data_IF_063433885241
#
_entry.id   IF_063433885241
#
_cell.length_a   1.000
_cell.length_b   1.000
_cell.length_c   1.000
_cell.angle_alpha   90.00
_cell.angle_beta   90.00
_cell.angle_gamma   90.00
#
_symmetry.space_group_name_H-M   'P 1'
#
loop_
_entity.id
_entity.type
_entity.pdbx_description
1 polymer ?
#
# COMPACT_ATOMS: atom_id res chain seq x y z
N UNK A 1 17.42 6.39 -10.55
CA UNK A 1 16.56 7.00 -9.31
C UNK A 1 17.15 6.31 -8.35
N UNK A 2 16.80 6.71 -7.52
CA UNK A 2 17.65 5.98 -5.80
C UNK A 2 16.42 5.23 -5.25
N UNK A 3 15.24 6.23 -5.12
CA UNK A 3 14.18 5.57 -4.19
C UNK A 3 13.06 5.47 -5.12
N UNK A 4 12.13 4.41 -4.26
CA UNK A 4 10.79 3.98 -5.24
C UNK A 4 9.86 3.97 -3.70
N UNK A 5 8.82 5.31 -3.43
CA UNK A 5 7.94 5.52 -2.82
C UNK A 5 7.04 6.00 -3.35
N UNK A 6 6.31 6.10 -2.40
CA UNK A 6 4.96 6.85 -3.20
C UNK A 6 5.31 8.28 -3.57
N UNK A 7 6.42 9.16 -2.64
CA UNK A 7 6.74 10.77 -3.47
C UNK A 7 7.35 10.42 -4.54
N UNK A 8 7.99 9.68 -5.06
CA UNK A 8 8.59 9.28 -6.41
C UNK A 8 7.95 8.37 -7.26
N UNK A 9 7.20 7.93 -7.14
CA UNK A 9 5.85 7.52 -7.77
C UNK A 9 5.63 7.47 -9.32
N UNK A 10 5.07 8.89 -8.66
CA UNK A 10 4.32 9.70 -10.06
C UNK A 10 5.38 10.15 -10.94
N UNK A 11 6.95 10.43 -10.67
CA UNK A 11 8.06 10.26 -11.86
C UNK A 11 8.62 9.75 -12.42
N UNK A 12 8.17 8.23 -12.33
CA UNK A 12 8.33 7.04 -12.62
C UNK A 12 7.73 6.59 -13.36
N UNK A 13 6.03 6.40 -12.70
CA UNK A 13 4.76 5.81 -13.70
C UNK A 13 4.59 5.83 -14.86
N UNK A 14 4.94 7.09 -15.37
CA UNK A 14 4.97 7.11 -16.70
C UNK A 14 6.19 6.40 -17.87
N UNK A 15 7.38 6.27 -17.39
CA UNK A 15 8.60 5.58 -17.82
C UNK A 15 8.32 4.16 -17.85
N UNK A 16 7.87 3.83 -16.53
CA UNK A 16 7.21 2.37 -16.15
C UNK A 16 6.72 1.58 -17.23
N UNK A 17 5.28 2.50 -17.59
CA UNK A 17 4.08 1.81 -18.58
C UNK A 17 4.67 2.03 -20.02
N UNK A 18 5.35 2.55 -20.17
CA UNK A 18 5.70 3.42 -21.57
C UNK A 18 7.28 1.99 -22.03
N UNK A 19 7.87 1.60 -20.91
CA UNK A 19 9.23 1.01 -21.26
C UNK A 19 8.78 -0.80 -21.13
N UNK A 20 9.41 -1.57 -22.28
CA UNK A 20 9.38 -3.01 -22.24
C UNK A 20 10.47 -3.54 -20.75
N UNK A 21 10.98 -2.64 -20.46
CA UNK A 21 12.09 -3.03 -19.25
C UNK A 21 11.81 -1.73 -17.72
N UNK A 22 11.84 -2.68 -16.92
CA UNK A 22 11.53 -1.40 -15.81
C UNK A 22 13.37 -1.46 -14.74
N UNK A 23 13.81 -0.85 -15.24
CA UNK A 23 15.28 -0.83 -15.23
C UNK A 23 14.93 -0.60 -12.92
N UNK A 24 15.46 -1.29 -12.08
CA UNK A 24 15.50 -1.36 -11.01
C UNK A 24 16.80 -1.22 -10.39
N UNK A 25 17.72 -1.23 -11.43
CA UNK A 25 18.98 -1.53 -10.49
C UNK A 25 20.14 -0.71 -10.14
N UNK A 26 19.58 1.02 -10.29
CA UNK A 26 19.81 1.94 -9.41
C UNK A 26 19.56 2.16 -7.88
N UNK A 27 18.56 1.34 -8.12
CA UNK A 27 17.28 1.37 -6.66
C UNK A 27 18.30 1.08 -5.63
N UNK A 28 17.98 1.83 -4.61
CA UNK A 28 18.86 1.66 -3.43
C UNK A 28 17.71 1.88 -1.95
N UNK A 29 16.48 1.86 -2.28
CA UNK A 29 15.78 1.80 -1.35
C UNK A 29 14.29 1.83 -2.09
N UNK A 30 13.37 0.78 -1.52
CA UNK A 30 11.59 0.84 -1.77
C UNK A 30 11.24 0.46 -0.73
N UNK A 31 10.03 0.88 -0.16
CA UNK A 31 9.07 0.70 0.52
C UNK A 31 7.57 -0.01 0.31
N UNK A 32 6.81 -0.12 0.95
CA UNK A 32 5.42 -1.02 1.10
C UNK A 32 4.44 -0.51 -0.49
N UNK A 33 4.45 0.93 0.15
CA UNK A 33 4.47 1.34 -1.61
C UNK A 33 4.66 1.44 -2.88
N UNK A 34 6.02 1.63 -3.08
CA UNK A 34 6.83 0.76 -3.98
C UNK A 34 6.35 -0.42 -4.70
N UNK A 35 6.36 -1.10 -3.32
CA UNK A 35 6.54 -2.79 -3.99
C UNK A 35 5.28 -3.23 -4.57
N UNK A 36 4.26 -3.15 -4.03
CA UNK A 36 2.66 -2.82 -4.47
C UNK A 36 2.80 -2.18 -5.79
N UNK A 37 2.52 -0.46 -5.88
CA UNK A 37 2.90 -0.22 -6.72
C UNK A 37 3.59 -0.56 -8.07
N UNK A 38 4.46 -1.26 -8.29
CA UNK A 38 5.27 -1.84 -9.30
C UNK A 38 4.58 -3.48 -9.19
N UNK A 39 3.81 -4.39 -8.38
CA UNK A 39 2.81 -5.53 -8.73
C UNK A 39 1.67 -5.14 -9.32
N UNK A 40 1.11 -4.38 -9.31
CA UNK A 40 -0.32 -3.12 -9.98
C UNK A 40 0.18 -2.75 -11.19
N UNK A 41 1.47 -2.41 -11.44
CA UNK A 41 1.86 -2.42 -13.16
C UNK A 41 1.94 -3.32 -13.51
N UNK A 42 2.14 -4.88 -13.26
CA UNK A 42 2.46 -5.67 -13.76
C UNK A 42 0.96 -6.45 -13.97
N UNK A 43 0.03 -6.29 -12.71
CA UNK A 43 -1.11 -6.72 -13.04
C UNK A 43 -1.96 -5.74 -14.16
N UNK A 44 -2.04 -4.45 -14.46
CA UNK A 44 -2.60 -4.05 -15.72
C UNK A 44 -1.59 -4.29 -16.88
N UNK A 45 -0.24 -4.87 -17.12
CA UNK A 45 -0.08 -5.53 -18.11
C UNK A 45 -0.87 -6.79 -18.15
N UNK A 46 -1.07 -7.75 -17.20
CA UNK A 46 -1.64 -8.86 -17.37
C UNK A 46 -2.62 -8.62 -18.16
N UNK A 47 -3.82 -7.48 -17.66
CA UNK A 47 -5.00 -7.23 -18.49
C UNK A 47 -4.70 -7.05 -19.76
N UNK A 48 -3.65 -6.68 -20.30
CA UNK A 48 -3.22 -6.26 -21.94
C UNK A 48 -2.53 -7.04 -22.42
N UNK A 49 -2.66 -8.25 -22.03
CA UNK A 49 -1.57 -9.44 -22.32
C UNK A 49 -0.40 -9.08 -22.85
N UNK A 50 0.27 -7.55 -21.86
CA UNK A 50 1.62 -7.40 -22.29
C UNK A 50 2.39 -8.35 -21.20
N UNK A 51 4.13 -8.68 -21.14
CA UNK A 51 4.89 -9.03 -20.11
C UNK A 51 5.74 -8.34 -20.02
N UNK A 52 5.95 -7.59 -19.25
CA UNK A 52 7.49 -6.53 -18.93
C UNK A 52 8.65 -7.33 -18.13
N UNK A 53 10.13 -7.21 -18.61
CA UNK A 53 10.87 -7.52 -17.63
C UNK A 53 11.73 -6.43 -16.55
N UNK A 54 11.90 -6.49 -15.69
CA UNK A 54 12.28 -6.02 -14.36
C UNK A 54 13.63 -6.53 -13.95
N UNK A 55 14.63 -5.56 -14.46
CA UNK A 55 15.75 -5.43 -14.31
C UNK A 55 16.11 -5.04 -12.51
N UNK A 56 16.50 -6.71 -11.94
CA UNK A 56 16.66 -6.08 -10.46
C UNK A 56 17.80 -5.53 -9.34
N UNK A 57 17.16 -4.78 -8.79
CA UNK A 57 18.01 -3.92 -8.16
C UNK A 57 19.78 -4.52 -7.86
N UNK A 58 20.79 -3.56 -7.93
CA UNK A 58 22.20 -4.02 -7.67
C UNK A 58 22.40 -3.92 -5.88
N UNK A 59 21.82 -3.61 -5.46
CA UNK A 59 21.59 -3.63 -3.77
C UNK A 59 21.05 -4.82 -3.59
N UNK A 60 22.31 -5.84 -2.79
CA UNK A 60 21.54 -6.63 -2.16
C UNK A 60 20.76 -7.11 -0.83
N UNK A 61 20.89 -5.94 0.00
CA UNK A 61 19.90 -5.22 1.13
C UNK A 61 18.28 -5.13 0.61
N UNK A 62 18.20 -4.74 -0.88
CA UNK A 62 17.06 -4.02 -1.84
C UNK A 62 16.42 -5.39 -1.83
N UNK A 63 17.36 -6.65 -2.54
CA UNK A 63 17.05 -7.72 -2.97
C UNK A 63 16.24 -8.65 -1.50
N UNK A 64 17.32 -8.80 -0.48
CA UNK A 64 16.71 -9.14 0.50
C UNK A 64 15.55 -8.63 1.21
N UNK A 65 15.44 -7.42 1.13
CA UNK A 65 14.03 -6.91 1.49
C UNK A 65 12.92 -7.30 0.63
N UNK A 66 13.09 -7.19 -0.86
CA UNK A 66 12.18 -7.69 -1.65
C UNK A 66 11.86 -9.15 -1.40
N UNK A 67 12.52 -9.74 -1.22
CA UNK A 67 12.52 -11.22 -0.71
C UNK A 67 11.45 -11.78 0.41
N UNK A 68 11.81 -11.23 1.71
CA UNK A 68 11.45 -10.87 3.03
C UNK A 68 10.17 -9.96 2.70
N UNK A 69 9.45 -9.48 1.84
CA UNK A 69 8.03 -8.97 1.79
C UNK A 69 7.56 -10.00 0.61
N UNK A 70 7.97 -10.88 0.47
CA UNK A 70 7.54 -11.71 -0.59
C UNK A 70 6.98 -11.25 -2.18
N UNK A 71 7.87 -10.01 -2.57
CA UNK A 71 7.93 -9.10 -3.94
C UNK A 71 8.12 -10.44 -4.82
N UNK A 72 8.81 -11.18 -5.23
CA UNK A 72 9.31 -11.87 -5.98
C UNK A 72 8.08 -13.21 -6.53
N UNK A 73 7.91 -13.47 -5.76
CA UNK A 73 6.59 -14.42 -5.50
C UNK A 73 5.56 -14.01 -6.41
N UNK A 74 5.10 -13.12 -5.81
CA UNK A 74 3.91 -12.12 -6.98
C UNK A 74 4.45 -11.69 -7.79
N UNK A 75 5.31 -10.70 -8.27
CA UNK A 75 6.24 -10.41 -9.64
C UNK A 75 6.35 -11.34 -10.28
N UNK A 76 6.66 -12.40 -10.41
CA UNK A 76 6.94 -13.70 -11.21
C UNK A 76 5.92 -13.99 -11.78
N UNK A 77 4.39 -13.57 -11.65
CA UNK A 77 3.50 -14.00 -12.03
C UNK A 77 3.16 -12.77 -13.48
N UNK A 78 3.09 -11.50 -12.84
CA UNK A 78 3.47 -10.59 -14.62
C UNK A 78 4.22 -10.07 -15.00
N UNK A 79 5.74 -10.50 -14.16
CA UNK A 79 6.77 -10.05 -15.05
C UNK A 79 7.73 -11.41 -15.25
N UNK A 80 9.05 -11.20 -16.20
CA UNK A 80 10.06 -11.28 -16.33
C UNK A 80 11.00 -10.92 -15.25
N UNK A 81 12.26 -11.63 -14.87
CA UNK A 81 12.80 -11.20 -13.57
C UNK A 81 14.03 -11.21 -14.21
N UNK A 82 14.89 -10.29 -14.83
CA UNK A 82 16.42 -10.50 -15.23
C UNK A 82 17.25 -10.33 -13.93
N UNK A 83 18.16 -11.20 -13.54
CA UNK A 83 19.33 -10.70 -12.68
C UNK A 83 20.30 -9.66 -12.52
N UNK A 84 20.49 -8.38 -11.81
CA UNK A 84 21.89 -8.07 -12.18
C UNK A 84 23.08 -8.83 -11.71
N UNK A 85 23.75 -9.49 -12.85
CA UNK A 85 24.87 -10.14 -12.80
C UNK A 85 25.71 -9.87 -11.84
N UNK A 86 26.41 -11.27 -10.53
CA UNK A 86 26.82 -11.39 -9.52
C UNK A 86 26.64 -11.13 -7.93
N UNK A 87 25.13 -11.97 -8.56
CA UNK A 87 24.67 -12.28 -6.58
C UNK A 87 24.07 -13.63 -7.13
N UNK A 88 24.36 -15.08 -7.12
CA UNK A 88 23.52 -16.12 -6.89
C UNK A 88 22.40 -16.13 -5.77
N UNK A 89 21.32 -15.89 -5.68
CA UNK A 89 20.56 -16.19 -4.59
C UNK A 89 20.77 -17.69 -4.43
N UNK A 90 22.27 -17.94 -3.35
CA UNK A 90 22.35 -18.95 -3.38
C UNK A 90 22.60 -18.92 -1.30
N UNK A 91 21.66 -19.77 -1.02
CA UNK A 91 21.67 -19.84 0.50
C UNK A 91 20.47 -19.13 1.51
N UNK A 92 19.47 -19.93 1.44
CA UNK A 92 18.19 -19.63 2.34
C UNK A 92 19.04 -18.96 3.74
N UNK A 93 19.19 -17.77 3.59
CA UNK A 93 19.97 -17.14 4.80
C UNK A 93 18.48 -16.76 5.68
N UNK A 94 19.02 -16.91 6.78
CA UNK A 94 18.40 -17.55 8.25
C UNK A 94 17.29 -16.18 8.39
N UNK A 95 15.74 -16.41 8.24
CA UNK A 95 14.94 -15.20 8.73
C UNK A 95 15.60 -14.66 9.93
N UNK A 96 16.44 -13.57 10.17
CA UNK A 96 16.38 -13.04 11.56
C UNK A 96 15.44 -12.89 12.14
N UNK A 97 15.19 -12.93 13.45
CA UNK A 97 14.06 -13.72 14.11
C UNK A 97 13.43 -12.12 14.61
N UNK A 98 13.69 -10.85 14.26
CA UNK A 98 13.15 -9.82 14.75
C UNK A 98 13.30 -9.02 13.32
N UNK A 99 11.54 -9.30 13.15
CA UNK A 99 11.17 -8.97 11.61
C UNK A 99 10.43 -8.13 11.91
N UNK A 100 10.88 -6.70 11.33
CA UNK A 100 10.15 -5.30 11.10
C UNK A 100 8.71 -5.62 10.34
N UNK A 101 8.93 -6.36 9.69
CA UNK A 101 7.74 -7.08 8.76
C UNK A 101 6.53 -7.81 9.69
N UNK A 102 5.56 -6.76 9.15
CA UNK A 102 4.45 -6.82 10.45
C UNK A 102 3.18 -7.37 9.21
N UNK A 103 3.25 -7.51 7.91
CA UNK A 103 2.72 -8.05 7.03
C UNK A 103 3.16 -8.20 5.60
N UNK A 104 3.66 -9.20 4.93
CA UNK A 104 4.52 -9.98 3.86
C UNK A 104 3.17 -9.52 2.88
N UNK A 105 3.73 -8.80 1.87
CA UNK A 105 2.96 -8.35 0.38
C UNK A 105 2.20 -9.93 0.51
N UNK A 106 0.65 -9.97 0.40
CA UNK A 106 -0.47 -10.74 0.39
C UNK A 106 -1.88 -10.47 -0.51
N UNK A 107 -2.14 -10.58 -1.17
CA UNK A 107 -3.31 -10.36 -2.49
C UNK A 107 -4.16 -10.72 -1.42
N UNK A 108 -5.55 -9.76 -2.19
CA UNK A 108 -6.65 -9.65 -1.46
C UNK A 108 -7.54 -10.18 -2.60
N UNK A 109 -8.35 -11.65 -3.07
CA UNK A 109 -9.24 -12.12 -3.87
C UNK A 109 -10.35 -12.37 -3.46
N UNK A 110 -10.70 -12.86 -1.93
CA UNK A 110 -11.42 -13.22 -1.53
C UNK A 110 -12.07 -12.81 0.02
N UNK A 111 -12.81 -12.69 0.48
CA UNK A 111 -13.62 -12.09 1.78
C UNK A 111 -12.92 -12.78 3.31
N UNK A 112 -12.50 -14.23 2.60
CA UNK A 112 -11.80 -15.13 3.37
C UNK A 112 -10.30 -14.49 3.98
N UNK A 113 -9.45 -14.10 2.61
CA UNK A 113 -8.23 -13.60 2.35
C UNK A 113 -8.41 -12.23 4.04
N UNK A 114 -8.73 -11.91 3.84
CA UNK A 114 -9.34 -11.06 5.08
C UNK A 114 -8.58 -11.29 6.44
N UNK A 115 -9.71 -12.55 6.64
CA UNK A 115 -9.67 -13.14 7.67
C UNK A 115 -8.46 -13.31 8.29
N UNK A 116 -7.26 -14.04 7.17
CA UNK A 116 -6.06 -14.57 7.15
C UNK A 116 -5.31 -13.52 7.43
N UNK A 117 -5.24 -11.98 6.62
CA UNK A 117 -4.93 -11.16 7.10
C UNK A 117 -4.68 -10.11 8.47
N UNK A 118 -5.87 -10.01 8.93
CA UNK A 118 -5.98 -9.94 10.45
C UNK A 118 -5.82 -10.65 11.13
N UNK A 119 -5.65 -12.17 11.48
CA UNK A 119 -5.12 -12.80 12.46
C UNK A 119 -3.43 -12.75 12.39
N UNK A 120 -2.74 -12.68 10.62
CA UNK A 120 -1.45 -12.57 10.35
C UNK A 120 -1.05 -11.20 11.25
N UNK A 121 -1.97 -10.31 10.87
CA UNK A 121 -1.42 -9.20 11.65
C UNK A 121 -1.31 -8.90 13.07
N UNK A 122 -2.52 -9.67 14.07
CA UNK A 122 -2.99 -9.34 15.18
C UNK A 122 -1.69 -10.36 15.96
N UNK A 123 -1.48 -11.68 15.81
CA UNK A 123 0.03 -12.51 16.02
C UNK A 123 1.46 -11.43 16.58
N UNK A 124 1.43 -10.93 15.21
CA UNK A 124 2.37 -9.98 15.20
C UNK A 124 2.20 -8.61 15.89
N UNK A 125 1.00 -8.33 16.30
CA UNK A 125 0.52 -6.76 16.95
C UNK A 125 1.54 -6.66 18.37
N UNK A 126 1.50 -7.83 19.18
CA UNK A 126 2.39 -7.23 20.12
C UNK A 126 3.86 -7.36 20.39
N UNK A 127 4.18 -7.99 19.11
CA UNK A 127 5.52 -7.89 18.76
C UNK A 127 6.26 -6.58 18.20
N UNK A 128 5.17 -5.51 17.42
CA UNK A 128 5.62 -4.79 16.52
C UNK A 128 4.66 -3.27 17.18
N UNK A 129 3.20 -3.26 17.18
CA UNK A 129 2.65 -2.45 17.69
C UNK A 129 2.34 -2.16 18.93
N UNK A 130 3.05 -2.69 20.00
CA UNK A 130 3.08 -2.75 21.21
C UNK A 130 4.67 -2.18 21.84
N UNK A 131 5.56 -3.46 21.62
CA UNK A 131 6.43 -3.31 21.58
C UNK A 131 7.72 -2.23 21.25
N UNK A 132 7.06 -2.01 19.89
CA UNK A 132 8.11 -1.05 19.17
C UNK A 132 7.18 0.10 18.97
N UNK A 133 6.07 0.70 18.52
CA UNK A 133 5.33 1.45 18.61
C UNK A 133 4.54 2.14 20.16
N UNK A 134 4.66 1.26 21.07
CA UNK A 134 3.84 1.80 22.27
C UNK A 134 2.37 2.25 22.39
N UNK A 135 1.71 1.26 21.37
CA UNK A 135 0.56 1.33 21.06
C UNK A 135 -0.28 0.49 22.22
N UNK A 136 -1.37 1.04 22.78
CA UNK A 136 -2.48 0.00 24.10
C UNK A 136 -2.89 -0.74 22.94
N UNK A 137 -3.98 -1.97 23.69
CA UNK A 137 -4.28 -2.61 22.76
C UNK A 137 -5.54 -2.26 22.26
N UNK A 138 -6.30 -1.01 22.68
CA UNK A 138 -7.37 -0.46 22.11
C UNK A 138 -7.17 0.34 20.99
N UNK A 139 -5.45 0.51 20.43
CA UNK A 139 -5.12 0.87 19.46
C UNK A 139 -4.78 0.37 18.64
N UNK A 140 -4.10 -1.24 19.11
CA UNK A 140 -4.41 -2.41 18.11
C UNK A 140 -5.06 -2.60 17.51
N UNK A 141 -6.32 -2.66 18.64
CA UNK A 141 -7.98 -3.05 17.91
C UNK A 141 -8.44 -2.37 16.99
N UNK A 142 -8.03 -0.78 16.82
CA UNK A 142 -8.31 0.45 15.98
C UNK A 142 -7.59 0.24 14.62
N UNK A 143 -6.81 -0.11 14.96
CA UNK A 143 -5.63 -0.52 13.81
C UNK A 143 -5.97 -1.65 12.88
N UNK A 144 -6.68 -2.91 13.76
CA UNK A 144 -6.95 -3.90 12.91
C UNK A 144 -8.12 -3.72 12.47
N UNK A 145 -9.40 -2.77 13.04
CA UNK A 145 -10.19 -2.78 12.34
C UNK A 145 -9.77 -2.17 10.98
N UNK A 146 -9.35 -0.72 11.28
CA UNK A 146 -9.26 -0.07 10.12
C UNK A 146 -8.53 -0.34 8.94
N UNK A 147 -7.49 -1.32 8.91
CA UNK A 147 -6.50 -2.23 7.81
C UNK A 147 -7.82 -3.30 7.34
N UNK A 148 -9.23 -3.67 8.42
CA UNK A 148 -9.76 -4.45 7.70
C UNK A 148 -11.01 -3.78 6.56
N UNK A 149 -11.46 -3.06 7.00
CA UNK A 149 -11.96 -1.46 6.39
C UNK A 149 -11.47 -1.44 5.20
N UNK A 150 -10.26 -1.38 4.91
CA UNK A 150 -9.22 -1.06 3.83
C UNK A 150 -9.16 -1.90 3.28
N UNK A 151 -9.16 -3.28 3.26
CA UNK A 151 -9.06 -4.31 2.42
C UNK A 151 -10.08 -4.70 1.85
N UNK A 152 -11.39 -4.43 2.84
CA UNK A 152 -12.72 -4.91 2.50
C UNK A 152 -13.56 -4.07 1.56
N UNK A 153 -12.96 -2.80 1.21
CA UNK A 153 -12.85 -2.11 -0.17
C UNK A 153 -12.81 -2.66 -1.16
N UNK A 154 -11.42 -3.62 -1.55
CA UNK A 154 -11.30 -3.71 -2.66
C UNK A 154 -12.36 -4.99 -3.01
N UNK A 155 -12.69 -6.18 -1.82
CA UNK A 155 -13.05 -7.32 -2.17
C UNK A 155 -14.93 -6.23 -2.96
N UNK A 156 -15.45 -5.64 -2.61
CA UNK A 156 -16.68 -4.63 -2.33
C UNK A 156 -17.09 -3.74 -3.61
N UNK A 157 -15.99 -2.97 -3.59
CA UNK A 157 -15.70 -2.07 -4.62
C UNK A 157 -15.09 -1.81 -5.81
N UNK A 158 -13.66 -2.67 -6.09
CA UNK A 158 -12.35 -2.54 -6.73
C UNK A 158 -13.04 -3.56 -8.28
N UNK A 159 -14.02 -4.33 -8.10
CA UNK A 159 -14.31 -5.26 -9.44
C UNK A 159 -13.01 -6.09 -9.80
N UNK A 160 -11.68 -5.75 -8.82
CA UNK A 160 -10.70 -6.89 -9.20
C UNK A 160 -10.02 -7.48 -8.18
N UNK A 161 -9.01 -8.01 -8.02
CA UNK A 161 -8.08 -7.90 -6.89
C UNK A 161 -7.45 -7.11 -6.12
N UNK A 162 -6.63 -7.13 -5.08
CA UNK A 162 -5.46 -6.60 -4.88
C UNK A 162 -4.64 -6.92 -3.68
N UNK A 163 -3.74 -5.68 -3.43
CA UNK A 163 -2.63 -6.38 -2.67
C UNK A 163 -2.34 -5.51 -1.67
N UNK A 164 -2.10 -5.63 -0.30
CA UNK A 164 -1.78 -5.67 1.21
C UNK A 164 -0.31 -5.63 1.08
N UNK A 165 0.68 -5.17 2.10
CA UNK A 165 2.11 -4.78 2.81
C UNK A 165 2.10 -3.84 4.00
N UNK A 166 2.46 -4.34 5.34
CA UNK A 166 2.62 -3.92 6.04
C UNK A 166 4.11 -3.88 6.33
N UNK A 167 5.18 -2.54 6.88
CA UNK A 167 6.12 -2.80 7.66
C UNK A 167 6.51 -1.81 8.72
N UNK A 168 7.20 -2.58 9.55
CA UNK A 168 7.67 -1.26 10.63
C UNK A 168 9.32 -0.68 9.95
N UNK A 169 9.24 0.27 9.81
CA UNK A 169 10.99 0.72 9.91
C UNK A 169 11.32 1.84 11.06
N UNK A 170 12.31 2.10 11.45
CA UNK A 170 12.67 3.14 11.91
C UNK A 170 12.69 4.59 10.94
N UNK A 171 12.52 5.60 11.52
CA UNK A 171 12.16 7.14 10.64
C UNK A 171 13.35 8.04 10.99
N UNK A 172 14.46 8.26 10.50
CA UNK A 172 15.77 8.59 10.73
C UNK A 172 14.80 10.46 11.13
N UNK A 173 13.74 10.89 10.30
CA UNK A 173 14.18 12.28 10.42
C UNK A 173 12.98 12.81 11.96
N UNK A 174 12.28 11.92 12.24
CA UNK A 174 11.67 12.19 13.60
C UNK A 174 12.14 11.26 14.51
N UNK A 175 13.21 10.27 14.57
CA UNK A 175 14.07 9.37 15.68
C UNK A 175 12.76 8.41 16.28
N UNK A 176 12.03 8.00 15.42
CA UNK A 176 10.62 6.96 15.83
C UNK A 176 10.61 6.05 14.59
N UNK A 177 9.99 5.44 15.51
CA UNK A 177 9.57 4.10 14.42
C UNK A 177 8.47 4.22 13.96
N UNK A 178 7.97 3.83 12.48
CA UNK A 178 6.82 4.17 12.31
C UNK A 178 6.22 2.64 11.36
N UNK A 179 4.89 2.85 11.51
CA UNK A 179 4.26 1.20 10.24
C UNK A 179 3.83 1.51 9.03
N UNK A 180 4.01 1.65 8.13
CA UNK A 180 3.75 1.92 7.07
C UNK A 180 2.79 0.84 6.43
N UNK A 181 1.45 1.35 5.95
CA UNK A 181 0.89 0.11 5.19
C UNK A 181 -0.04 0.91 4.09
N UNK A 182 0.42 0.01 2.64
CA UNK A 182 0.04 0.19 1.83
C UNK A 182 -1.02 -1.09 1.00
N UNK A 183 -2.42 -0.17 0.93
CA UNK A 183 -3.15 -1.35 0.43
C UNK A 183 -3.39 -0.84 -1.00
N UNK A 184 -3.49 -1.33 -2.41
CA UNK A 184 -3.73 -1.16 -3.85
C UNK A 184 -4.55 -1.83 -4.64
N UNK A 185 -4.88 -1.58 -5.46
CA UNK A 185 -5.84 -2.66 -7.02
C UNK A 185 -5.66 -1.54 -8.11
N UNK A 186 -6.34 -2.85 -9.32
CA UNK A 186 -5.96 -1.88 -10.53
C UNK A 186 -7.46 -2.36 -11.03
N UNK A 187 -8.67 -1.39 -9.95
CA UNK A 187 -9.70 -1.72 -10.14
C UNK A 187 -10.59 -0.66 -10.77
N UNK A 188 -11.82 -0.73 -11.05
CA UNK A 188 -12.58 0.56 -11.67
C UNK A 188 -12.03 1.91 -11.17
N UNK A 189 -11.87 1.90 -9.68
CA UNK A 189 -11.39 3.46 -8.44
C UNK A 189 -12.56 4.44 -7.68
N UNK A 190 -12.34 5.03 -7.37
CA UNK A 190 -13.38 5.62 -6.56
C UNK A 190 -14.51 6.36 -7.26
N UNK A 191 -13.89 6.98 -8.46
CA UNK A 191 -15.12 7.86 -9.02
C UNK A 191 -16.15 6.89 -9.76
N UNK A 192 -15.32 5.83 -10.27
CA UNK A 192 -16.63 4.54 -10.71
C UNK A 192 -17.57 4.09 -9.75
N UNK A 193 -16.79 3.85 -8.79
CA UNK A 193 -17.51 3.17 -7.60
C UNK A 193 -18.55 4.05 -7.05
N UNK A 194 -18.10 5.32 -7.08
CA UNK A 194 -18.87 6.18 -6.15
C UNK A 194 -20.11 7.03 -7.24
N UNK A 195 -19.72 6.62 -8.63
CA UNK A 195 -21.13 7.30 -9.71
C UNK A 195 -22.47 7.25 -9.64
N UNK A 196 -23.01 6.02 -9.47
CA UNK A 196 -23.87 5.21 -9.11
C UNK A 196 -24.63 5.76 -7.72
N UNK A 197 -24.02 6.35 -6.92
CA UNK A 197 -24.78 6.95 -5.43
C UNK A 197 -24.52 7.97 -5.23
N UNK A 198 -23.39 8.64 -5.92
CA UNK A 198 -23.48 10.35 -5.63
C UNK A 198 -23.06 11.00 -7.18
N UNK A 199 -23.31 12.48 -7.42
CA UNK A 199 -22.75 12.77 -8.06
C UNK A 199 -21.40 13.15 -8.26
N UNK A 200 -20.53 12.73 -9.16
CA UNK A 200 -19.14 12.80 -8.95
C UNK A 200 -18.40 13.85 -10.12
N UNK A 201 -17.80 14.78 -9.58
CA UNK A 201 -17.27 15.74 -10.41
C UNK A 201 -15.61 15.87 -10.71
N UNK A 202 -14.85 14.66 -10.04
CA UNK A 202 -13.20 14.77 -10.54
C UNK A 202 -13.11 13.39 -9.72
N UNK A 203 -12.13 13.05 -9.77
CA UNK A 203 -11.35 11.85 -9.18
C UNK A 203 -11.01 12.46 -7.67
N UNK A 204 -10.78 13.84 -7.63
CA UNK A 204 -10.42 14.38 -5.94
C UNK A 204 -11.52 14.19 -5.42
N UNK A 205 -13.08 15.00 -5.86
CA UNK A 205 -14.51 14.98 -5.12
C UNK A 205 -14.56 13.52 -5.12
N UNK A 206 -14.47 12.58 -5.77
CA UNK A 206 -14.62 10.59 -5.55
C UNK A 206 -13.75 10.44 -4.51
N UNK A 207 -12.63 10.90 -4.12
CA UNK A 207 -11.39 10.59 -2.79
C UNK A 207 -11.67 11.57 -1.75
N UNK A 208 -12.55 12.67 -2.07
CA UNK A 208 -12.96 13.53 -1.05
C UNK A 208 -14.71 13.26 -0.19
N UNK A 209 -15.14 13.12 -1.03
CA UNK A 209 -16.91 12.55 -1.12
C UNK A 209 -16.22 10.65 -0.03
N UNK A 210 -15.90 10.00 -0.59
CA UNK A 210 -15.13 8.33 0.22
C UNK A 210 -14.74 8.62 1.48
N UNK A 211 -13.93 9.56 1.50
CA UNK A 211 -13.01 9.93 2.76
C UNK A 211 -13.41 10.54 4.22
N UNK A 212 -14.12 11.64 3.53
CA UNK A 212 -14.76 12.20 4.23
C UNK A 212 -16.26 12.51 4.57
N UNK A 213 -17.12 12.43 3.66
CA UNK A 213 -18.76 12.03 3.62
C UNK A 213 -19.11 10.98 4.24
N UNK A 214 -17.92 9.54 4.45
CA UNK A 214 -18.27 7.97 4.55
C UNK A 214 -19.49 7.77 3.69
N UNK A 215 -19.47 7.49 2.15
CA UNK A 215 -19.87 6.79 1.37
C UNK A 215 -20.95 5.85 1.46
N UNK A 216 -20.64 5.26 3.16
CA UNK A 216 -21.89 4.31 3.28
C UNK A 216 -22.96 4.63 3.75
N UNK A 217 -24.36 3.99 3.68
CA UNK A 217 -25.33 4.42 3.31
C UNK A 217 -26.01 4.42 5.17
N UNK A 218 -26.82 5.49 5.19
CA UNK A 218 -28.44 5.03 6.35
C UNK A 218 -28.20 3.80 7.34
N UNK A 219 -28.09 4.01 8.47
CA UNK A 219 -28.28 3.23 9.83
C UNK A 219 -28.48 1.46 9.40
N UNK A 220 -27.40 1.25 10.06
CA UNK A 220 -27.14 -0.16 9.99
C UNK A 220 -26.73 -0.19 11.33
N UNK A 221 -27.13 -0.38 12.76
CA UNK A 221 -25.99 -0.30 14.06
C UNK A 221 -25.46 -2.00 13.81
N UNK A 222 -24.10 -1.67 13.11
CA UNK A 222 -23.06 -2.99 13.49
C UNK A 222 -22.51 -3.24 12.23
N UNK A 223 -22.21 -2.58 11.17
CA UNK A 223 -21.18 -2.77 9.98
C UNK A 223 -20.14 -1.43 10.27
N UNK A 224 -19.39 -2.00 10.43
CA UNK A 224 -17.75 -0.79 10.23
C UNK A 224 -18.39 0.91 9.44
N UNK A 225 -17.93 1.64 10.19
CA UNK A 225 -18.02 3.54 9.42
C UNK A 225 -17.38 3.58 8.13
N UNK A 226 -16.81 2.44 7.76
CA UNK A 226 -15.98 2.95 6.48
C UNK A 226 -15.09 3.39 6.25
N UNK A 227 -14.29 4.13 5.58
CA UNK A 227 -13.03 5.25 5.27
C UNK A 227 -13.03 6.42 6.37
N UNK A 228 -14.28 6.63 6.57
CA UNK A 228 -14.47 7.61 7.45
C UNK A 228 -14.08 7.23 9.05
N UNK A 229 -14.56 6.10 9.55
CA UNK A 229 -13.45 5.24 10.48
C UNK A 229 -11.89 5.23 10.60
N UNK A 230 -12.01 4.47 9.22
CA UNK A 230 -9.65 4.11 9.21
C UNK A 230 -9.37 5.80 8.84
N UNK A 231 -10.14 6.99 8.58
CA UNK A 231 -9.47 8.28 8.87
C UNK A 231 -9.85 8.58 10.48
N UNK A 232 -10.67 8.59 11.05
CA UNK A 232 -10.68 9.27 12.54
C UNK A 232 -9.70 8.19 13.67
N UNK A 233 -9.49 7.09 13.31
CA UNK A 233 -8.20 6.43 13.84
C UNK A 233 -6.91 6.75 13.31
N UNK A 234 -6.43 7.03 12.08
CA UNK A 234 -5.21 7.48 11.87
C UNK A 234 -5.14 8.88 12.51
N UNK A 235 -6.54 9.79 12.23
CA UNK A 235 -6.18 10.90 12.76
C UNK A 235 -6.11 11.02 14.65
N UNK A 236 -6.34 10.17 14.99
CA UNK A 236 -6.55 10.07 16.40
C UNK A 236 -4.86 9.78 16.86
N UNK A 237 -4.13 9.33 16.00
CA UNK A 237 -2.84 8.09 16.58
C UNK A 237 -1.92 9.46 15.75
N UNK A 238 -2.63 10.55 15.14
CA UNK A 238 -1.51 11.41 14.64
C UNK A 238 -0.80 10.76 12.86
N UNK A 239 -1.54 9.97 12.80
CA UNK A 239 -1.01 9.79 11.32
C UNK A 239 -1.42 10.24 10.22
N UNK A 240 -0.78 9.75 9.23
CA UNK A 240 -0.68 9.73 7.62
C UNK A 240 -1.93 9.29 6.92
N UNK A 241 -2.53 9.41 6.16
CA UNK A 241 -3.22 8.77 5.26
C UNK A 241 -3.62 9.49 3.89
N UNK A 242 -3.08 8.57 2.63
CA UNK A 242 -2.93 9.18 1.77
C UNK A 242 -3.71 8.29 0.89
N UNK A 243 -4.51 8.59 -0.37
CA UNK A 243 -5.21 7.63 -0.84
C UNK A 243 -5.33 8.74 -2.40
N UNK A 244 -4.82 7.82 -3.59
CA UNK A 244 -4.73 7.98 -4.96
C UNK A 244 -5.30 7.20 -5.80
N UNK A 245 -6.16 7.95 -6.19
CA UNK A 245 -7.09 7.07 -7.75
C UNK A 245 -7.20 8.15 -8.83
N UNK A 246 -7.26 7.03 -9.76
CA UNK A 246 -8.01 8.03 -11.23
C UNK A 246 -6.09 8.86 -11.47
N UNK A 247 -6.78 10.43 -11.21
CA UNK A 247 -5.39 11.66 -12.17
C UNK A 247 -5.62 12.00 -10.61
N UNK A 248 -6.00 11.89 -9.49
CA UNK A 248 -5.70 12.64 -8.50
C UNK A 248 -5.02 11.65 -7.34
N UNK A 249 -4.95 12.97 -5.78
CA UNK A 249 -4.21 12.31 -4.48
C UNK A 249 -4.74 13.28 -3.51
N UNK A 250 -5.60 12.75 -2.53
CA UNK A 250 -5.75 13.73 -1.03
C UNK A 250 -5.09 12.93 -0.25
N UNK A 251 -4.59 13.78 0.67
CA UNK A 251 -3.74 13.01 1.46
C UNK A 251 -4.28 13.82 3.14
N UNK A 252 -3.93 13.06 4.16
CA UNK A 252 -4.43 14.03 5.52
C UNK A 252 -2.78 13.83 6.51
N UNK A 253 -2.11 15.38 6.61
CA UNK A 253 -1.25 15.10 6.95
C UNK A 253 -0.57 15.52 7.80
N UNK A 254 -0.07 14.80 8.83
CA UNK A 254 0.08 15.04 10.38
C UNK A 254 1.25 16.27 10.60
N UNK A 255 1.30 16.75 11.44
CA UNK A 255 2.40 18.20 11.44
C UNK A 255 3.93 17.85 11.27
N UNK A 256 4.33 16.58 11.89
CA UNK A 256 5.22 15.97 12.08
C UNK A 256 5.82 15.35 10.61
N UNK A 257 5.07 15.26 9.48
CA UNK A 257 4.80 14.89 7.79
C UNK A 257 5.14 15.96 7.31
N UNK A 258 5.13 15.45 6.01
CA UNK A 258 5.66 16.49 4.61
C UNK A 258 4.85 16.30 3.71
N UNK A 259 4.25 17.22 2.36
CA UNK A 259 3.43 16.52 1.36
C UNK A 259 2.51 17.23 0.79
N UNK A 260 1.70 17.36 0.24
CA UNK A 260 -0.17 18.01 -0.98
C UNK A 260 -0.63 17.67 -0.01
N UNK A 261 -1.79 17.85 0.63
CA UNK A 261 -2.81 17.83 0.64
C UNK A 261 -3.64 17.36 -0.35
N UNK A 262 -3.37 17.94 -1.25
CA UNK A 262 -4.83 17.66 -2.69
C UNK A 262 -3.59 17.73 -4.07
N UNK A 263 -3.34 16.64 -4.57
CA UNK A 263 -2.61 17.01 -6.27
C UNK A 263 -3.61 16.16 -7.05
N UNK A 264 -3.41 17.10 -8.55
CA UNK A 264 -4.21 16.76 -9.29
C UNK A 264 -3.48 16.74 -10.61
N UNK A 265 -4.30 16.36 -12.07
CA UNK A 265 -3.16 15.91 -13.08
C UNK A 265 -2.21 15.18 -12.95
N UNK A 266 -2.28 13.90 -12.12
CA UNK A 266 -1.32 12.77 -12.33
C UNK A 266 -1.79 12.02 -13.58
N UNK A 267 -0.56 11.21 -13.60
CA UNK A 267 -1.15 9.74 -14.73
C UNK A 267 -1.65 9.22 -14.42
N UNK A 268 -3.18 8.91 -15.54
CA UNK A 268 -3.92 7.98 -14.59
C UNK A 268 -3.41 7.00 -14.81
N UNK A 269 -3.65 5.89 -13.55
CA UNK A 269 -3.77 5.05 -13.33
C UNK A 269 -4.68 4.38 -12.34
N UNK A 270 -5.36 3.12 -13.23
CA UNK A 270 -6.50 2.82 -12.62
C UNK A 270 -6.48 1.71 -11.15
N UNK A 271 -8.02 2.29 -10.72
CA UNK A 271 -7.93 1.51 -9.41
C UNK A 271 -7.34 2.49 -8.10
N UNK A 272 -7.69 2.01 -6.91
CA UNK A 272 -6.90 2.44 -5.89
C UNK A 272 -5.71 2.47 -5.35
N UNK A 273 -4.88 3.37 -4.60
CA UNK A 273 -3.43 3.27 -3.61
C UNK A 273 -4.17 4.00 -2.02
N UNK A 274 -3.80 2.99 -1.93
CA UNK A 274 -3.86 3.44 -0.50
C UNK A 274 -2.35 3.71 0.22
N UNK A 275 -2.20 4.55 1.06
CA UNK A 275 -0.77 4.51 1.96
C UNK A 275 -1.50 5.17 3.71
N UNK A 276 -0.93 4.02 4.29
CA UNK A 276 -1.06 4.78 5.82
C UNK A 276 -0.10 4.69 6.35
N UNK A 277 0.53 5.88 7.39
CA UNK A 277 1.68 5.75 8.34
C UNK A 277 1.06 6.29 9.18
N UNK A 278 1.56 5.44 10.47
CA UNK A 278 1.40 5.42 11.78
C UNK A 278 2.71 5.54 12.63
N UNK A 279 2.83 6.55 13.21
CA UNK A 279 3.74 6.84 14.43
C UNK A 279 4.02 6.23 15.44
N UNK A 280 5.76 5.63 16.14
CA UNK A 280 5.94 5.26 17.57
C UNK A 280 4.96 6.53 18.46
N UNK A 281 4.52 6.29 19.57
CA UNK A 281 3.92 7.17 20.60
C UNK A 281 4.89 7.75 21.40
#
# INVERSE_FOLDING_TARGET
MTQITEETFEQILKSFIRSEQIDLSGVSFIDPYGMLALLEIGELCLLEDVRKTIVLPRSEEVCRYLERMDFFTHARRSFSLLESSSAAIAGRSQRSSDSDVLLEITAIERSNDIHYIVGKVRDRAEAILVKHLRYDEHAVNGFIVALSEVCQNIIEHSENKGFVGIQKYRYPKLNRNIVKIAVMDVGVGFKKSLSNRFPIKSDLDAIDKALLHGASRHEDEGRGHGLAAVRRFVTQWQGKISIRSGTARLSIIPQWSRGREQERGLTQFPGSQINIILPEV
#
